data_IF_296699079217
#
_entry.id   IF_296699079217
#
_cell.length_a   1.000
_cell.length_b   1.000
_cell.length_c   1.000
_cell.angle_alpha   90.00
_cell.angle_beta   90.00
_cell.angle_gamma   90.00
#
_symmetry.space_group_name_H-M   'P 1'
#
loop_
_entity.id
_entity.type
_entity.pdbx_description
1 polymer ?
#
# COMPACT_ATOMS: atom_id res chain seq x y z
N UNK A 1 -14.95 32.29 10.86
CA UNK A 1 -13.36 32.06 12.23
C UNK A 1 -13.10 30.90 10.98
N UNK A 2 -11.96 31.07 10.62
CA UNK A 2 -11.28 30.06 9.06
C UNK A 2 -10.25 29.10 10.14
N UNK A 3 -11.04 27.57 10.36
CA UNK A 3 -10.31 26.66 10.58
C UNK A 3 -9.26 26.54 9.67
N UNK A 4 -7.17 26.89 10.10
CA UNK A 4 -6.47 26.55 9.62
C UNK A 4 -6.77 25.17 9.01
N UNK A 5 -5.61 24.95 7.40
CA UNK A 5 -5.93 24.09 6.94
C UNK A 5 -4.83 22.94 7.91
N UNK A 6 -4.92 22.27 8.50
CA UNK A 6 -3.88 21.19 9.13
C UNK A 6 -2.83 21.14 7.61
N UNK A 7 -1.33 21.25 8.26
CA UNK A 7 -0.19 21.64 7.47
C UNK A 7 -0.46 19.59 7.04
N UNK A 8 -0.63 19.45 5.69
CA UNK A 8 -0.77 18.52 4.94
C UNK A 8 0.49 17.54 5.67
N UNK A 9 1.05 16.59 6.27
CA UNK A 9 1.58 15.70 6.92
C UNK A 9 2.38 15.03 5.79
N UNK A 10 3.84 15.52 5.02
CA UNK A 10 3.91 14.70 4.44
C UNK A 10 4.67 12.81 4.31
N UNK A 11 4.02 11.72 3.73
CA UNK A 11 4.12 11.09 4.01
C UNK A 11 5.53 10.45 3.31
N UNK A 12 6.30 9.70 4.25
CA UNK A 12 7.52 8.82 4.55
C UNK A 12 7.43 7.56 3.38
N UNK A 13 7.67 7.26 2.44
CA UNK A 13 7.47 5.63 1.50
C UNK A 13 8.66 5.55 1.66
N UNK A 14 8.28 4.41 2.46
CA UNK A 14 9.87 3.07 2.66
C UNK A 14 8.86 1.82 2.37
N UNK A 15 9.79 1.39 2.37
CA UNK A 15 10.19 -0.60 2.56
C UNK A 15 9.45 -0.75 4.13
N UNK A 16 8.18 -1.87 4.01
CA UNK A 16 7.71 -2.11 5.45
C UNK A 16 8.71 -3.19 5.98
N UNK A 17 8.70 -2.73 7.37
CA UNK A 17 9.56 -3.60 8.59
C UNK A 17 8.47 -4.79 9.33
N UNK A 18 9.02 -5.80 9.97
CA UNK A 18 7.96 -6.71 10.39
C UNK A 18 7.86 -6.13 11.47
N UNK A 19 8.05 -4.67 12.12
CA UNK A 19 6.97 -4.06 12.99
C UNK A 19 5.81 -3.35 12.24
N UNK A 20 5.47 -3.18 11.33
CA UNK A 20 4.21 -2.73 10.45
C UNK A 20 3.73 -3.53 10.04
N UNK A 21 3.34 -5.04 10.16
CA UNK A 21 2.54 -5.99 9.48
C UNK A 21 1.29 -6.20 9.96
N UNK A 22 1.38 -5.83 11.64
CA UNK A 22 -0.28 -5.97 12.07
C UNK A 22 -0.79 -4.90 11.83
N UNK A 23 -0.18 -3.70 11.76
CA UNK A 23 -1.48 -2.56 11.22
C UNK A 23 -1.51 -2.43 9.55
N UNK A 24 -0.31 -2.92 8.96
CA UNK A 24 -1.03 -2.77 7.43
C UNK A 24 -1.75 -4.48 7.04
N UNK A 25 -2.03 -5.33 8.11
CA UNK A 25 -3.24 -6.36 7.68
C UNK A 25 -4.42 -5.67 8.09
N UNK A 26 -4.36 -4.83 9.40
CA UNK A 26 -5.27 -4.44 10.09
C UNK A 26 -5.71 -3.41 8.95
N UNK A 27 -5.33 -2.03 8.51
CA UNK A 27 -5.29 -1.36 7.26
C UNK A 27 -6.32 -1.74 6.33
N UNK A 28 -5.53 -3.26 5.59
CA UNK A 28 -5.81 -3.81 3.85
C UNK A 28 -7.04 -4.18 4.12
N UNK A 29 -7.65 -4.87 5.77
CA UNK A 29 -8.88 -5.43 6.20
C UNK A 29 -9.91 -4.18 5.91
N UNK A 30 -9.68 -2.86 6.97
CA UNK A 30 -10.39 -2.30 6.58
C UNK A 30 -10.67 -1.59 5.88
N UNK A 31 -9.97 -1.45 4.95
CA UNK A 31 -9.96 -0.66 3.33
C UNK A 31 -10.91 -1.41 2.66
N UNK A 32 -10.93 -2.70 2.32
CA UNK A 32 -11.74 -3.53 1.70
C UNK A 32 -13.12 -4.04 2.20
N UNK A 33 -13.44 -4.45 3.86
CA UNK A 33 -14.22 -4.40 4.43
C UNK A 33 -15.29 -2.97 4.96
N UNK A 34 -14.25 -2.26 5.14
CA UNK A 34 -15.39 -0.82 5.77
C UNK A 34 -15.30 -0.30 4.16
N UNK A 35 -14.98 -0.49 3.04
CA UNK A 35 -15.36 -0.03 1.82
C UNK A 35 -16.36 -0.46 1.51
N UNK A 36 -16.69 -1.65 1.46
CA UNK A 36 -18.31 -2.50 1.28
C UNK A 36 -17.30 -3.38 0.19
N UNK A 37 -16.40 -3.74 -0.04
CA UNK A 37 -15.83 -4.52 -1.18
C UNK A 37 -16.02 -5.98 -0.90
N UNK A 38 -16.29 -6.31 0.13
CA UNK A 38 -15.94 -7.94 1.15
C UNK A 38 -16.60 -7.39 2.52
N UNK A 39 -17.59 -9.02 2.84
CA UNK A 39 -17.84 -9.05 4.17
C UNK A 39 -16.84 -9.10 5.10
N UNK A 40 -16.83 -9.36 6.21
CA UNK A 40 -16.03 -9.52 7.35
C UNK A 40 -15.42 -10.68 7.63
N UNK A 41 -16.62 -12.24 6.87
CA UNK A 41 -16.55 -13.18 7.53
C UNK A 41 -15.95 -14.16 5.92
N UNK A 42 -15.46 -13.07 4.63
CA UNK A 42 -14.91 -13.64 3.78
C UNK A 42 -14.10 -14.33 4.01
N UNK A 43 -13.61 -15.26 3.31
CA UNK A 43 -12.37 -16.32 3.29
C UNK A 43 -11.38 -15.37 3.19
N UNK A 44 -11.55 -14.27 1.82
CA UNK A 44 -10.31 -13.76 1.29
C UNK A 44 -9.58 -12.53 2.36
N UNK A 45 -10.39 -12.26 3.44
CA UNK A 45 -9.74 -11.60 4.73
C UNK A 45 -8.54 -11.71 5.27
N UNK A 46 -8.09 -13.21 4.89
CA UNK A 46 -7.66 -13.98 5.52
C UNK A 46 -6.14 -14.11 4.69
N UNK A 47 -6.34 -13.96 3.37
CA UNK A 47 -5.31 -13.70 2.22
C UNK A 47 -5.45 -11.98 2.26
N UNK A 48 -5.69 -10.94 2.58
CA UNK A 48 -5.90 -9.56 2.69
C UNK A 48 -4.87 -9.32 4.01
N UNK A 49 -4.94 -9.92 5.22
CA UNK A 49 -4.07 -10.13 5.98
C UNK A 49 -2.78 -10.63 6.70
N UNK A 50 -2.60 -11.74 5.63
CA UNK A 50 -1.13 -12.38 5.06
C UNK A 50 0.06 -11.48 4.50
N UNK A 51 0.02 -10.65 5.52
CA UNK A 51 1.91 -9.70 4.99
C UNK A 51 2.95 -10.68 5.12
N UNK A 52 3.24 -11.45 6.27
CA UNK A 52 4.33 -12.50 6.15
C UNK A 52 4.66 -12.99 4.28
N UNK A 53 3.21 -13.13 4.36
CA UNK A 53 3.31 -14.05 2.28
C UNK A 53 3.26 -12.62 1.41
N UNK A 54 2.82 -11.87 1.35
CA UNK A 54 2.92 -10.64 0.57
C UNK A 54 4.56 -10.04 0.47
N UNK A 55 5.62 -10.15 1.56
CA UNK A 55 6.32 -9.31 2.27
C UNK A 55 7.32 -10.46 1.22
N UNK A 56 7.01 -12.17 1.19
CA UNK A 56 8.07 -12.87 0.37
C UNK A 56 8.20 -13.21 -0.68
N UNK A 57 6.39 -12.58 -1.60
CA UNK A 57 6.12 -12.53 -3.05
C UNK A 57 6.35 -11.38 -3.16
N UNK A 58 6.55 -10.05 -2.25
CA UNK A 58 6.35 -9.07 -3.78
C UNK A 58 7.11 -8.21 -2.43
N UNK A 59 7.79 -6.93 -3.01
CA UNK A 59 7.92 -5.77 -2.41
C UNK A 59 7.02 -4.58 -1.70
N UNK A 60 6.96 -4.95 -0.52
CA UNK A 60 5.71 -4.10 0.50
C UNK A 60 6.70 -3.04 1.01
N UNK A 61 5.91 -1.76 0.53
CA UNK A 61 6.08 -0.60 0.52
C UNK A 61 4.88 0.31 1.60
N UNK A 62 5.22 1.16 2.34
CA UNK A 62 4.04 2.11 3.75
C UNK A 62 4.34 3.16 3.03
N UNK A 63 3.35 4.51 3.17
CA UNK A 63 3.32 5.56 3.65
C UNK A 63 3.26 5.64 5.18
N UNK A 64 4.30 6.21 5.77
CA UNK A 64 4.29 6.47 7.22
C UNK A 64 3.94 7.93 7.00
N UNK A 65 3.50 8.15 8.57
CA UNK A 65 2.88 10.24 9.18
C UNK A 65 3.17 9.77 10.24
N UNK A 66 3.80 11.01 10.78
CA UNK A 66 3.92 10.87 12.27
C UNK A 66 4.00 9.96 13.09
N UNK A 67 5.05 9.12 12.46
CA UNK A 67 5.45 7.88 13.08
C UNK A 67 4.12 6.70 13.07
N UNK A 68 2.93 6.60 12.14
CA UNK A 68 2.07 5.62 12.22
C UNK A 68 2.23 5.71 10.80
N UNK A 69 1.89 4.02 10.34
CA UNK A 69 1.27 3.43 8.91
C UNK A 69 0.55 4.17 8.50
N UNK A 70 -0.12 4.92 7.32
CA UNK A 70 -0.75 5.59 7.20
C UNK A 70 -1.96 4.66 5.67
N UNK A 71 -0.39 4.04 4.82
CA UNK A 71 -1.42 3.05 4.02
C UNK A 71 0.00 1.91 3.30
N UNK A 72 -0.46 1.16 3.06
CA UNK A 72 0.49 0.21 2.75
C UNK A 72 0.04 -0.25 0.72
N UNK A 73 1.12 -0.76 -0.05
CA UNK A 73 0.75 -1.55 -1.50
C UNK A 73 1.65 -2.84 -1.55
N UNK A 74 1.62 -3.62 -2.09
CA UNK A 74 2.54 -4.60 -2.52
C UNK A 74 2.61 -4.50 -4.34
N UNK A 75 4.15 -4.29 -4.58
CA UNK A 75 4.67 -3.97 -5.98
C UNK A 75 5.61 -5.28 -6.35
N UNK A 76 5.39 -5.19 -7.54
CA UNK A 76 5.81 -6.87 -8.31
C UNK A 76 6.16 -6.53 -9.63
N UNK A 77 7.05 -7.29 -10.05
CA UNK A 77 7.45 -7.56 -11.35
C UNK A 77 6.46 -8.74 -12.29
N UNK A 78 6.46 -8.76 -13.36
CA UNK A 78 6.44 -9.73 -14.39
C UNK A 78 6.67 -10.92 -14.04
N UNK A 79 6.37 -11.97 -13.95
CA UNK A 79 6.81 -13.47 -14.22
C UNK A 79 6.73 -14.27 -12.04
N UNK A 80 6.41 -12.78 -11.43
CA UNK A 80 6.22 -13.25 -9.94
C UNK A 80 5.25 -13.96 -9.62
N UNK A 81 5.25 -14.29 -8.21
CA UNK A 81 4.26 -15.34 -7.70
C UNK A 81 3.04 -14.26 -7.43
N UNK A 82 2.99 -13.23 -7.45
CA UNK A 82 2.11 -11.95 -6.82
C UNK A 82 1.48 -11.10 -8.44
N UNK A 83 2.28 -11.52 -9.62
CA UNK A 83 1.77 -10.55 -10.76
C UNK A 83 0.83 -11.21 -11.34
N UNK A 84 -0.66 -10.53 -11.86
CA UNK A 84 -1.44 -10.86 -12.21
C UNK A 84 -1.53 -10.31 -13.76
N UNK A 85 -1.39 -9.31 -14.14
CA UNK A 85 -1.34 -8.16 -15.26
C UNK A 85 -0.06 -8.13 -16.08
N UNK A 86 0.58 -7.97 -15.13
CA UNK A 86 2.37 -7.55 -15.82
C UNK A 86 2.63 -8.32 -16.49
N UNK A 87 3.52 -7.70 -17.74
CA UNK A 87 4.34 -8.04 -19.07
C UNK A 87 5.26 -7.63 -18.80
N UNK A 88 6.59 -8.62 -19.75
CA UNK A 88 7.92 -8.22 -19.23
C UNK A 88 8.19 -6.95 -19.30
N UNK A 89 9.17 -5.79 -18.47
CA UNK A 89 9.29 -4.79 -18.22
C UNK A 89 8.59 -3.77 -17.76
N UNK A 90 7.41 -4.17 -17.14
CA UNK A 90 6.52 -3.76 -16.21
C UNK A 90 6.07 -3.89 -15.40
N UNK A 91 5.78 -2.85 -14.34
CA UNK A 91 5.65 -3.04 -12.84
C UNK A 91 4.21 -3.39 -12.92
N UNK A 92 3.83 -3.86 -11.53
CA UNK A 92 2.50 -4.06 -11.15
C UNK A 92 2.21 -4.02 -9.59
N UNK A 93 1.32 -2.88 -9.30
CA UNK A 93 1.40 -2.77 -7.67
C UNK A 93 -0.38 -3.16 -7.16
N UNK A 94 -0.24 -3.77 -6.35
CA UNK A 94 -1.92 -4.08 -5.96
C UNK A 94 -1.83 -4.06 -4.27
N UNK A 95 -3.41 -4.03 -4.01
CA UNK A 95 -3.30 -3.74 -2.03
C UNK A 95 -3.28 -2.83 -1.57
N UNK A 96 -3.35 -1.47 -2.84
CA UNK A 96 -3.05 -0.22 -2.64
C UNK A 96 -3.79 0.33 -1.15
N UNK A 97 -3.93 0.25 -0.49
CA UNK A 97 -5.14 0.24 0.92
C UNK A 97 -4.81 1.81 2.20
N UNK A 98 -5.16 2.91 1.94
CA UNK A 98 -5.37 3.47 2.98
C UNK A 98 -5.84 3.69 3.70
N UNK A 99 -6.24 3.51 5.32
CA UNK A 99 -6.26 3.92 6.69
C UNK A 99 -7.55 4.89 6.20
N UNK A 100 -8.43 4.68 7.17
CA UNK A 100 -9.74 5.49 6.84
C UNK A 100 -9.22 6.65 7.41
N UNK A 101 -8.60 6.91 8.44
CA UNK A 101 -8.24 7.92 9.03
C UNK A 101 -7.24 9.24 8.56
N UNK A 102 -6.57 8.43 7.20
CA UNK A 102 -5.56 9.48 6.22
C UNK A 102 -6.21 9.29 5.02
N UNK A 103 -7.29 8.94 4.73
CA UNK A 103 -8.33 9.47 3.53
C UNK A 103 -8.20 10.27 2.96
N UNK A 104 -8.46 10.98 1.95
CA UNK A 104 -8.82 12.22 1.03
C UNK A 104 -7.51 13.14 1.60
N UNK A 105 -6.09 12.53 2.05
CA UNK A 105 -4.96 13.76 2.57
C UNK A 105 -4.39 13.44 1.42
N UNK A 106 -3.83 12.40 0.31
CA UNK A 106 -3.44 11.94 -0.94
C UNK A 106 -2.59 11.04 -0.90
N UNK A 107 -2.36 10.59 0.11
CA UNK A 107 -1.39 9.45 0.46
C UNK A 107 -1.45 8.31 -0.79
N UNK A 108 -2.01 7.70 -0.78
CA UNK A 108 -1.95 6.99 -2.50
C UNK A 108 -1.25 7.52 -3.33
N UNK A 109 -1.90 9.01 -3.48
CA UNK A 109 -1.29 9.85 -4.65
C UNK A 109 0.41 9.79 -4.61
N UNK A 110 1.38 9.74 -3.47
CA UNK A 110 2.68 9.79 -2.99
C UNK A 110 2.60 8.72 -3.08
N UNK A 111 2.30 7.61 -2.93
CA UNK A 111 3.01 6.22 -3.03
C UNK A 111 3.19 5.78 -4.57
N UNK A 112 2.16 6.39 -5.45
CA UNK A 112 1.93 5.91 -6.50
C UNK A 112 3.21 6.80 -7.69
N UNK A 113 3.06 7.86 -7.31
CA UNK A 113 4.64 8.88 -7.66
C UNK A 113 5.83 7.79 -7.03
N UNK A 114 6.05 7.88 -6.39
CA UNK A 114 7.22 6.86 -5.84
C UNK A 114 7.49 5.79 -6.38
N UNK A 115 6.03 4.83 -6.95
CA UNK A 115 6.19 3.83 -7.53
C UNK A 115 6.99 4.10 -8.91
N UNK A 116 6.39 5.19 -9.74
CA UNK A 116 6.87 5.43 -10.79
C UNK A 116 8.16 5.79 -11.56
N UNK A 117 8.36 6.73 -10.18
CA UNK A 117 9.65 7.68 -10.45
C UNK A 117 10.55 6.18 -9.79
N UNK A 118 10.73 5.31 -9.40
CA UNK A 118 11.98 3.66 -9.29
C UNK A 118 11.40 3.39 -10.69
N UNK A 119 10.26 2.86 -11.51
CA UNK A 119 10.21 2.34 -12.58
C UNK A 119 10.95 3.18 -13.58
N UNK A 120 10.85 4.38 -13.80
CA UNK A 120 11.64 5.41 -14.83
C UNK A 120 12.81 4.96 -14.45
N UNK A 121 13.28 4.70 -12.99
CA UNK A 121 14.98 4.30 -12.75
C UNK A 121 15.30 2.98 -13.35
N UNK A 122 14.30 2.26 -13.65
CA UNK A 122 14.47 0.51 -13.87
C UNK A 122 14.89 0.83 -15.33
N UNK A 123 14.10 1.18 -15.93
CA UNK A 123 14.24 1.15 -17.11
C UNK A 123 15.12 1.87 -18.11
N UNK A 124 16.50 2.59 -16.98
CA UNK A 124 17.80 3.50 -17.58
C UNK A 124 19.26 2.66 -17.08
N UNK A 125 18.78 1.47 -17.10
CA UNK A 125 19.78 0.03 -16.73
C UNK A 125 19.65 -1.05 -18.03
#
# INVERSE_FOLDING_TARGET
MSKASPARAVPTIRAAQRSDWDRIAELTVQAYVGGGFLEAGDEYVGHLADVPRRAAESHVLVAEVDGAVAASVAVTEAGSAMAEVARAGEIEFRMLAVAPEFQGLGIARRIVWHILAAAEQQENV
#
